data_IF_213902483998
#
_entry.id   IF_213902483998
#
_cell.length_a   1.000
_cell.length_b   1.000
_cell.length_c   1.000
_cell.angle_alpha   90.00
_cell.angle_beta   90.00
_cell.angle_gamma   90.00
#
_symmetry.space_group_name_H-M   'P 1'
#
loop_
_entity.id
_entity.type
_entity.pdbx_description
1 polymer ?
#
# COMPACT_ATOMS: atom_id res chain seq x y z
N UNK A 1 0.54 -2.21 -0.36
CA UNK A 1 0.74 -1.77 1.08
C UNK A 1 0.07 -0.88 1.62
N UNK A 2 0.08 -0.57 2.73
CA UNK A 2 -0.51 0.86 3.63
C UNK A 2 0.35 1.13 4.88
N UNK A 3 0.41 2.17 4.97
CA UNK A 3 1.12 2.64 6.14
C UNK A 3 0.09 3.13 7.42
N UNK A 4 0.70 2.99 8.52
CA UNK A 4 -0.25 2.77 9.91
C UNK A 4 -0.56 4.47 9.37
N UNK A 5 0.05 5.37 9.37
CA UNK A 5 -0.62 6.77 9.28
C UNK A 5 -1.97 7.23 8.34
N UNK A 6 -1.83 6.38 7.47
CA UNK A 6 -2.78 6.07 6.45
C UNK A 6 -3.97 5.50 6.36
N UNK A 7 -3.78 4.02 7.54
CA UNK A 7 -5.12 4.01 8.37
C UNK A 7 -5.52 4.72 9.31
N UNK A 8 -4.58 5.48 9.88
CA UNK A 8 -5.38 6.79 10.63
C UNK A 8 -6.27 8.01 9.78
N UNK A 9 -5.38 8.05 8.75
CA UNK A 9 -6.26 8.97 7.35
C UNK A 9 -7.68 8.35 7.41
N UNK A 10 -7.93 7.14 6.89
CA UNK A 10 -9.07 6.52 6.53
C UNK A 10 -9.67 6.24 7.43
N UNK A 11 -9.65 6.05 8.72
CA UNK A 11 -10.41 5.64 10.06
C UNK A 11 -10.73 7.43 10.00
N UNK A 12 -10.38 8.64 9.93
CA UNK A 12 -11.14 9.64 10.18
C UNK A 12 -11.54 10.05 9.02
N UNK A 13 -11.25 9.79 7.61
CA UNK A 13 -12.48 9.98 6.90
C UNK A 13 -13.74 8.62 6.49
N UNK A 14 -13.48 7.50 7.39
CA UNK A 14 -14.67 6.74 7.70
C UNK A 14 -15.80 7.47 8.37
N UNK A 15 -15.10 8.19 9.78
CA UNK A 15 -15.89 9.01 10.87
C UNK A 15 -16.66 9.56 10.35
N UNK A 16 -16.07 10.35 9.16
CA UNK A 16 -17.02 11.35 8.23
C UNK A 16 -18.47 11.21 7.76
N UNK A 17 -18.54 9.86 7.93
CA UNK A 17 -19.41 9.10 6.59
C UNK A 17 -19.12 9.24 5.41
N UNK A 18 -17.82 9.62 5.14
CA UNK A 18 -17.75 9.71 3.23
C UNK A 18 -17.42 8.21 2.92
N UNK A 19 -17.59 6.73 4.15
CA UNK A 19 -17.15 5.82 3.62
C UNK A 19 -18.28 4.92 3.78
N UNK A 20 -19.90 5.58 4.52
CA UNK A 20 -20.49 5.04 4.49
C UNK A 20 -21.32 3.73 4.14
N UNK A 21 -21.63 2.55 4.12
CA UNK A 21 -22.72 1.36 3.50
C UNK A 21 -21.36 1.30 2.00
N UNK A 22 -20.56 1.08 3.07
CA UNK A 22 -19.13 0.79 1.45
C UNK A 22 -17.98 -0.27 1.97
N UNK A 23 -17.76 -1.41 1.35
CA UNK A 23 -16.48 -1.54 1.91
C UNK A 23 -15.32 -1.21 0.82
N UNK A 24 -14.35 -0.51 1.42
CA UNK A 24 -13.09 0.40 0.83
C UNK A 24 -12.13 -0.54 0.63
N UNK A 25 -11.08 -0.59 -0.11
CA UNK A 25 -9.75 -0.56 -0.12
C UNK A 25 -8.68 0.33 0.06
N UNK A 26 -8.12 0.21 1.13
CA UNK A 26 -7.38 0.76 1.69
C UNK A 26 -5.77 0.58 1.31
N UNK A 27 -4.92 1.17 0.47
CA UNK A 27 -3.63 1.28 0.32
C UNK A 27 -2.69 2.40 -0.57
N UNK A 28 -1.49 2.24 -0.28
CA UNK A 28 -0.38 3.07 -1.09
C UNK A 28 -0.65 3.32 -2.88
N UNK A 29 -0.35 4.25 -3.23
CA UNK A 29 -0.11 4.40 -4.45
C UNK A 29 0.78 2.87 -5.79
N UNK A 30 2.08 2.70 -5.03
CA UNK A 30 2.57 1.78 -5.82
C UNK A 30 2.64 0.12 -5.10
N UNK A 31 1.78 -0.79 -6.37
CA UNK A 31 2.44 -2.19 -6.17
C UNK A 31 3.60 -2.36 -6.21
N UNK A 32 4.30 -2.89 -5.14
CA UNK A 32 5.79 -3.32 -4.67
C UNK A 32 5.98 -4.70 -4.51
N UNK A 33 6.73 -5.38 -5.59
CA UNK A 33 7.15 -6.54 -5.20
C UNK A 33 8.05 -7.09 -3.97
N UNK A 34 7.80 -8.16 -3.77
CA UNK A 34 8.52 -9.18 -2.53
C UNK A 34 9.96 -8.82 -2.66
N UNK A 35 10.62 -8.73 -3.79
CA UNK A 35 11.92 -8.13 -4.25
C UNK A 35 12.15 -7.53 -4.03
N UNK A 36 11.72 -6.25 -4.25
CA UNK A 36 11.92 -4.88 -3.67
C UNK A 36 11.70 -4.45 -2.55
N UNK A 37 10.99 -4.76 -1.65
CA UNK A 37 10.61 -4.78 -0.47
C UNK A 37 11.92 -5.42 0.52
N UNK A 38 12.71 -6.74 0.13
CA UNK A 38 14.05 -7.26 0.50
C UNK A 38 15.09 -6.73 -0.28
N UNK A 39 15.08 -6.03 -0.85
CA UNK A 39 16.17 -4.66 -1.55
C UNK A 39 16.58 -4.25 -0.21
N UNK A 40 14.93 -3.10 0.16
CA UNK A 40 14.75 -2.13 0.40
C UNK A 40 15.14 -2.50 2.10
N UNK A 41 14.93 -3.82 2.60
CA UNK A 41 14.92 -4.04 3.93
C UNK A 41 16.98 -3.99 4.03
N UNK A 42 17.67 -3.85 3.15
CA UNK A 42 18.71 -4.03 3.06
C UNK A 42 19.49 -5.27 2.55
N UNK A 43 18.71 -6.74 2.17
CA UNK A 43 18.63 -8.11 1.87
C UNK A 43 19.18 -8.20 0.52
N UNK A 44 19.13 -9.12 0.21
CA UNK A 44 19.14 -9.76 -1.08
C UNK A 44 18.43 -11.26 -1.55
N UNK A 45 17.44 -11.41 -2.35
CA UNK A 45 17.03 -12.53 -2.90
C UNK A 45 17.77 -12.67 -4.06
N UNK A 46 17.84 -14.32 -4.12
CA UNK A 46 18.12 -14.98 -5.50
C UNK A 46 17.32 -14.84 -6.65
N UNK A 47 17.95 -14.37 -7.61
CA UNK A 47 16.55 -14.50 -8.46
C UNK A 47 16.70 -15.99 -8.76
N UNK A 48 15.39 -16.19 -9.23
CA UNK A 48 14.53 -17.79 -9.90
C UNK A 48 13.94 -16.97 -11.55
N UNK A 49 14.60 -18.20 -11.79
CA UNK A 49 13.42 -18.57 -13.40
C UNK A 49 12.21 -18.64 -13.39
N UNK A 50 11.64 -19.62 -12.43
CA UNK A 50 10.15 -20.62 -12.27
C UNK A 50 9.75 -19.18 -12.59
N UNK A 51 8.21 -19.30 -13.31
CA UNK A 51 7.44 -18.31 -12.83
C UNK A 51 6.30 -18.04 -11.40
N UNK A 52 5.88 -17.20 -11.29
CA UNK A 52 5.02 -16.97 -10.21
C UNK A 52 4.12 -17.76 -10.63
N UNK A 53 3.92 -18.39 -9.21
CA UNK A 53 2.67 -19.15 -9.22
C UNK A 53 1.38 -18.22 -8.96
N UNK A 54 1.50 -16.96 -8.37
CA UNK A 54 0.50 -16.03 -8.34
C UNK A 54 1.06 -14.48 -8.57
N UNK A 55 1.23 -13.90 -9.54
CA UNK A 55 1.80 -13.13 -9.82
C UNK A 55 1.25 -11.53 -9.40
N UNK A 56 -0.24 -11.56 -9.09
CA UNK A 56 -0.63 -10.59 -8.73
C UNK A 56 -1.83 -10.63 -7.38
N UNK A 57 -0.76 -11.57 -6.75
CA UNK A 57 -1.21 -12.08 -5.14
C UNK A 57 -1.34 -10.50 -4.81
N UNK A 58 -1.90 -10.46 -3.55
CA UNK A 58 -2.11 -9.23 -3.13
C UNK A 58 -2.39 -7.94 -3.65
N UNK A 59 -1.87 -7.78 -4.97
CA UNK A 59 -2.66 -6.68 -5.73
C UNK A 59 -4.00 -6.10 -5.60
N UNK A 60 -4.29 -4.85 -5.06
CA UNK A 60 -5.32 -4.54 -4.79
C UNK A 60 -5.96 -3.07 -5.73
N UNK A 61 -7.06 -2.39 -6.20
CA UNK A 61 -7.49 -1.64 -6.96
C UNK A 61 -7.82 -0.92 -5.21
N UNK A 62 -7.56 0.94 -5.43
CA UNK A 62 -7.82 1.38 -4.58
C UNK A 62 -8.13 2.79 -4.94
N UNK A 63 -8.53 2.50 -6.20
CA UNK A 63 -9.59 3.61 -7.19
C UNK A 63 -10.51 4.09 -6.22
N UNK A 64 -11.56 3.33 -5.82
CA UNK A 64 -12.56 3.68 -5.05
C UNK A 64 -12.30 4.90 -3.95
N UNK A 65 -11.12 3.90 -3.47
CA UNK A 65 -10.93 5.20 -2.06
C UNK A 65 -10.32 6.67 -2.44
N UNK A 66 -9.95 6.37 -3.74
CA UNK A 66 -9.45 7.93 -4.20
C UNK A 66 -10.87 8.40 -4.61
N UNK A 67 -11.86 8.37 -4.97
CA UNK A 67 -13.02 8.91 -5.30
C UNK A 67 -13.72 9.35 -4.11
N UNK A 68 -13.33 8.64 -3.00
CA UNK A 68 -14.45 8.94 -2.06
C UNK A 68 -13.43 10.12 -1.64
N UNK A 69 -12.12 10.77 -1.42
CA UNK A 69 -11.83 11.96 -0.80
C UNK A 69 -10.35 11.31 -0.12
N UNK A 70 -9.80 9.95 -0.31
CA UNK A 70 -8.58 9.28 0.49
C UNK A 70 -7.12 9.43 -0.15
N UNK A 71 -6.54 10.48 0.43
CA UNK A 71 -5.08 10.59 0.17
C UNK A 71 -4.38 10.72 1.35
N UNK A 72 -3.30 9.13 0.64
CA UNK A 72 -2.37 8.99 1.94
C UNK A 72 -1.13 9.79 1.73
N UNK A 73 -0.58 9.83 2.85
CA UNK A 73 0.20 11.00 3.24
C UNK A 73 1.33 10.45 3.39
N UNK A 74 1.69 8.74 2.99
CA UNK A 74 2.60 8.07 3.24
C UNK A 74 2.45 7.17 1.66
N UNK A 75 2.32 7.21 0.75
CA UNK A 75 2.32 7.09 -0.89
C UNK A 75 3.11 5.77 -1.39
N UNK A 76 4.02 5.67 -0.56
CA UNK A 76 4.75 4.71 -0.83
C UNK A 76 5.62 3.90 0.01
N UNK A 77 5.97 2.00 -0.05
CA UNK A 77 7.13 2.42 0.94
C UNK A 77 8.54 2.94 1.05
N UNK A 78 9.00 3.22 -0.37
CA UNK A 78 10.42 4.06 -0.55
C UNK A 78 10.15 5.29 0.05
N UNK A 79 9.29 5.92 0.17
CA UNK A 79 8.97 7.33 0.56
C UNK A 79 8.77 6.98 2.30
N UNK A 80 8.20 6.01 2.97
CA UNK A 80 8.58 5.74 4.32
C UNK A 80 9.68 5.61 4.32
N UNK A 81 10.46 4.47 3.77
CA UNK A 81 11.86 4.55 4.00
C UNK A 81 12.89 5.53 3.80
N UNK A 82 12.53 6.73 3.04
CA UNK A 82 13.60 8.05 2.79
C UNK A 82 12.70 8.78 3.54
N UNK A 83 12.29 8.96 4.16
CA UNK A 83 11.67 9.41 5.38
C UNK A 83 11.94 8.60 6.80
N UNK A 84 12.20 7.92 6.78
CA UNK A 84 13.25 7.03 8.23
C UNK A 84 11.51 6.56 9.24
N UNK A 85 10.28 6.39 8.50
CA UNK A 85 9.48 6.13 8.77
C UNK A 85 8.92 4.62 8.79
N UNK A 86 9.62 3.95 8.25
CA UNK A 86 9.30 2.20 8.02
C UNK A 86 8.84 1.82 9.48
#
# INVERSE_FOLDING_TARGET
MVHHVDIGTATRLALSGALDDRIVNIGDDAPTSLHELVELAGASMAPVSEPLASPWRLHMDVSLARRLGFQPVVRTVRQAAELDVM
#
